data_IF_903513510657
#
_entry.id   IF_903513510657
#
_cell.length_a   1.000
_cell.length_b   1.000
_cell.length_c   1.000
_cell.angle_alpha   90.00
_cell.angle_beta   90.00
_cell.angle_gamma   90.00
#
_symmetry.space_group_name_H-M   'P 1'
#
loop_
_entity.id
_entity.type
_entity.pdbx_description
1 polymer ?
#
# COMPACT_ATOMS: atom_id res chain seq x y z
N UNK A 1 17.13 0.46 -16.92
CA UNK A 1 17.20 1.36 -17.73
C UNK A 1 17.15 1.43 -19.30
N UNK A 2 16.35 2.11 -19.76
CA UNK A 2 15.54 1.96 -21.46
C UNK A 2 15.88 2.98 -22.16
N UNK A 3 16.48 3.05 -23.03
CA UNK A 3 17.38 4.36 -23.80
C UNK A 3 16.71 4.44 -25.40
N UNK A 4 16.18 5.19 -25.74
CA UNK A 4 15.50 5.70 -27.00
C UNK A 4 16.58 6.64 -27.83
N UNK A 5 16.84 6.59 -28.99
CA UNK A 5 17.61 7.46 -29.85
C UNK A 5 16.64 8.36 -30.56
N UNK A 6 16.32 9.44 -30.95
CA UNK A 6 15.51 10.57 -31.56
C UNK A 6 16.36 10.17 -33.01
N UNK A 7 15.31 10.42 -33.75
CA UNK A 7 15.46 10.40 -35.33
C UNK A 7 15.53 12.24 -35.26
N UNK A 8 15.10 12.75 -35.04
CA UNK A 8 15.39 14.52 -34.72
C UNK A 8 16.10 15.09 -33.68
N UNK A 9 17.42 15.23 -33.61
CA UNK A 9 18.09 15.62 -32.07
C UNK A 9 17.43 16.90 -31.79
N UNK A 10 16.83 17.29 -30.80
CA UNK A 10 15.96 19.00 -30.27
C UNK A 10 17.31 19.06 -29.79
N UNK A 11 17.68 20.78 -30.25
CA UNK A 11 18.39 21.96 -29.37
C UNK A 11 18.20 22.27 -28.41
N UNK A 12 18.13 22.56 -27.59
CA UNK A 12 17.69 23.52 -26.31
C UNK A 12 19.19 24.01 -25.91
N UNK A 13 19.52 25.64 -26.70
CA UNK A 13 20.26 26.42 -26.91
C UNK A 13 22.03 25.67 -27.06
N UNK A 14 22.62 25.81 -25.91
CA UNK A 14 23.75 25.13 -25.92
C UNK A 14 23.77 23.39 -25.99
N UNK A 15 22.71 23.07 -25.53
CA UNK A 15 22.37 21.43 -25.07
C UNK A 15 21.79 20.43 -26.84
N UNK A 16 22.15 19.65 -26.84
CA UNK A 16 21.95 18.89 -27.76
C UNK A 16 20.91 17.66 -27.45
N UNK A 17 19.73 17.21 -27.17
CA UNK A 17 19.35 16.05 -27.09
C UNK A 17 19.29 15.36 -28.16
N UNK A 18 19.71 13.86 -28.00
CA UNK A 18 19.86 12.68 -29.04
C UNK A 18 19.28 11.53 -28.76
N UNK A 19 18.97 11.42 -27.29
CA UNK A 19 18.32 10.26 -26.83
C UNK A 19 17.90 10.48 -25.48
N UNK A 20 16.44 9.28 -26.04
CA UNK A 20 15.96 9.80 -24.44
C UNK A 20 15.64 8.75 -23.38
N UNK A 21 16.12 8.97 -21.75
CA UNK A 21 16.45 7.73 -21.09
C UNK A 21 15.35 7.77 -20.20
N UNK A 22 14.41 6.77 -20.41
CA UNK A 22 13.25 6.38 -19.29
C UNK A 22 14.01 5.46 -18.42
N UNK A 23 13.52 6.04 -16.78
CA UNK A 23 13.27 4.86 -15.98
C UNK A 23 12.98 3.72 -16.05
N UNK A 24 13.40 2.66 -15.53
CA UNK A 24 12.48 1.57 -15.39
C UNK A 24 10.98 1.65 -14.90
N UNK A 25 10.35 1.26 -14.66
CA UNK A 25 8.89 1.40 -14.02
C UNK A 25 9.03 1.42 -12.22
N UNK A 26 8.69 1.85 -11.98
CA UNK A 26 8.87 2.33 -10.26
C UNK A 26 8.34 1.25 -9.79
N UNK A 27 8.76 0.24 -8.46
CA UNK A 27 8.40 -1.22 -8.40
C UNK A 27 7.87 -0.63 -6.76
N UNK A 28 7.72 -1.95 -6.04
CA UNK A 28 6.86 -1.95 -5.13
C UNK A 28 7.89 -1.63 -3.93
N UNK A 29 9.69 -2.18 -3.71
CA UNK A 29 11.04 -1.71 -3.93
C UNK A 29 11.30 -0.54 -3.32
N UNK A 30 11.08 0.38 -4.56
CA UNK A 30 11.40 2.10 -4.70
C UNK A 30 9.99 2.34 -3.01
N UNK A 31 9.06 2.12 -3.32
CA UNK A 31 8.51 2.98 -2.11
C UNK A 31 8.96 2.59 -0.56
N UNK A 32 9.77 1.44 -0.78
CA UNK A 32 10.65 1.37 0.88
C UNK A 32 11.55 1.67 0.77
N UNK A 33 12.48 2.26 -0.26
CA UNK A 33 13.50 3.41 0.01
C UNK A 33 12.80 4.48 0.48
N UNK A 34 11.83 4.80 0.38
CA UNK A 34 11.58 6.44 1.06
C UNK A 34 10.75 6.32 2.33
N UNK A 35 10.42 4.84 2.84
CA UNK A 35 9.87 4.79 4.08
C UNK A 35 10.11 3.24 4.55
N UNK A 36 11.43 3.16 5.06
CA UNK A 36 11.95 1.73 5.71
C UNK A 36 11.82 1.24 7.12
N UNK A 37 10.63 2.16 7.85
CA UNK A 37 10.63 1.98 8.69
C UNK A 37 8.84 2.21 9.19
N UNK A 38 7.89 2.67 8.21
CA UNK A 38 6.98 2.59 8.23
C UNK A 38 5.77 1.75 7.17
N UNK A 39 4.56 2.66 7.47
CA UNK A 39 3.24 1.45 6.91
C UNK A 39 3.90 0.61 5.80
N UNK A 40 4.98 0.96 4.55
CA UNK A 40 5.13 0.84 3.47
C UNK A 40 5.31 -1.13 4.19
N UNK A 41 6.37 -1.06 4.82
CA UNK A 41 6.73 -2.62 5.22
C UNK A 41 5.58 -3.45 5.59
N UNK A 42 4.91 -3.00 6.56
CA UNK A 42 3.56 -3.70 7.02
C UNK A 42 2.89 -4.15 6.26
N UNK A 43 2.19 -3.15 5.20
CA UNK A 43 1.71 -3.30 4.22
C UNK A 43 2.37 -4.70 3.55
N UNK A 44 3.58 -4.46 2.91
CA UNK A 44 3.97 -5.67 1.71
C UNK A 44 3.97 -7.11 2.63
N UNK A 45 4.42 -7.30 4.19
CA UNK A 45 4.42 -8.44 4.64
C UNK A 45 2.84 -8.75 4.86
N UNK A 46 1.62 -7.76 4.84
CA UNK A 46 0.24 -8.01 4.74
C UNK A 46 -0.03 -8.65 3.70
N UNK A 47 0.08 -7.75 2.52
CA UNK A 47 -0.21 -8.18 1.05
C UNK A 47 0.04 -9.72 0.87
N UNK A 48 1.75 -10.13 1.52
CA UNK A 48 1.94 -11.22 0.78
C UNK A 48 1.61 -12.25 1.98
N UNK A 49 1.47 -12.19 3.08
CA UNK A 49 0.51 -13.19 4.14
C UNK A 49 -0.62 -13.55 3.14
N UNK A 50 -1.25 -12.82 3.06
CA UNK A 50 -2.88 -12.59 2.30
C UNK A 50 -3.02 -13.20 0.71
N UNK A 51 -2.06 -13.15 -0.18
CA UNK A 51 -1.51 -13.46 -1.29
C UNK A 51 -1.33 -15.32 -0.99
N UNK A 52 -0.44 -15.11 0.14
CA UNK A 52 -0.02 -16.56 0.08
C UNK A 52 1.10 -16.87 -0.85
N UNK A 53 2.02 -15.68 -0.52
CA UNK A 53 3.52 -15.41 -1.04
C UNK A 53 4.73 -14.75 -0.97
N UNK A 54 5.67 -15.02 -1.02
CA UNK A 54 6.85 -14.52 -0.38
C UNK A 54 7.01 -12.95 -0.66
N UNK A 55 7.17 -12.20 0.06
CA UNK A 55 7.81 -10.72 0.37
C UNK A 55 8.25 -10.21 -0.78
N UNK A 56 9.92 -11.06 -1.35
CA UNK A 56 10.13 -10.82 -2.03
C UNK A 56 10.17 -10.31 -3.21
N UNK A 57 8.49 -11.27 -3.61
CA UNK A 57 7.69 -11.07 -4.18
C UNK A 57 6.91 -10.04 -5.10
N UNK A 58 6.00 -9.75 -4.06
CA UNK A 58 5.82 -8.29 -3.50
C UNK A 58 6.19 -7.33 -3.78
N UNK A 59 7.42 -7.24 -3.38
CA UNK A 59 8.45 -6.28 -3.59
C UNK A 59 8.90 -6.01 -5.15
N UNK A 60 8.55 -6.84 -6.12
CA UNK A 60 8.67 -6.47 -7.72
C UNK A 60 7.34 -6.37 -8.20
N UNK A 61 6.68 -6.58 -7.54
CA UNK A 61 5.31 -5.80 -8.38
C UNK A 61 5.15 -3.96 -8.67
N UNK A 62 4.92 -3.87 -9.78
CA UNK A 62 4.71 -2.94 -10.82
C UNK A 62 3.77 -1.94 -9.54
N UNK A 63 4.25 -0.23 -9.17
CA UNK A 63 3.84 0.17 -8.36
C UNK A 63 2.52 0.82 -8.44
N UNK A 64 1.85 0.34 -9.87
CA UNK A 64 0.37 0.51 -10.04
C UNK A 64 -0.92 -0.31 -8.89
N UNK A 65 -0.22 -1.76 -9.32
CA UNK A 65 -0.52 -2.92 -9.00
C UNK A 65 -0.15 -3.04 -7.59
N UNK A 66 0.68 -2.77 -6.53
CA UNK A 66 1.37 -2.57 -5.55
C UNK A 66 0.08 -1.54 -4.98
N UNK A 67 0.02 -0.53 -5.11
CA UNK A 67 -1.02 0.79 -4.53
C UNK A 67 -2.42 0.14 -5.09
N UNK A 68 -3.03 -0.57 -6.00
CA UNK A 68 -4.04 -1.51 -5.96
C UNK A 68 -4.10 -2.53 -4.21
N UNK A 69 -3.34 -3.31 -4.35
CA UNK A 69 -3.18 -4.40 -3.29
C UNK A 69 -3.34 -3.32 -1.82
N UNK A 70 -2.75 -2.22 -1.91
CA UNK A 70 -2.64 -1.74 -0.63
C UNK A 70 -4.28 -0.87 -0.37
N UNK A 71 -5.06 -0.53 -1.43
CA UNK A 71 -6.49 -0.17 -1.19
C UNK A 71 -7.19 -0.87 -0.89
N UNK A 72 -6.75 -1.95 -1.19
CA UNK A 72 -7.58 -3.31 -1.10
C UNK A 72 -7.82 -4.02 0.14
N UNK A 73 -6.15 -3.94 0.67
CA UNK A 73 -6.09 -4.35 2.64
C UNK A 73 -6.49 -3.21 3.29
N UNK A 74 -5.98 -2.11 3.05
CA UNK A 74 -6.94 -0.93 3.62
C UNK A 74 -8.33 -0.81 3.85
N UNK A 75 -8.85 -1.25 2.85
CA UNK A 75 -10.75 -1.36 2.81
C UNK A 75 -11.04 -2.76 3.94
N UNK A 76 -9.91 -3.85 3.43
CA UNK A 76 -10.52 -4.82 4.92
C UNK A 76 -9.81 -4.42 5.91
N UNK A 77 -9.38 -4.07 6.68
CA UNK A 77 -8.96 -3.37 7.66
C UNK A 77 -9.93 -2.21 8.53
N UNK A 78 -10.89 -1.70 7.54
CA UNK A 78 -11.15 -0.83 7.89
C UNK A 78 -12.74 -1.58 7.82
N UNK A 79 -12.98 -2.48 7.30
CA UNK A 79 -14.47 -3.27 7.18
C UNK A 79 -14.18 -3.86 8.78
N UNK A 80 -12.90 -5.10 8.89
CA UNK A 80 -13.07 -5.32 10.12
C UNK A 80 -13.24 -4.69 11.24
N UNK A 81 -12.70 -3.32 11.15
CA UNK A 81 -12.50 -2.28 12.58
C UNK A 81 -13.90 -1.90 12.60
N UNK A 82 -14.97 -2.23 11.24
CA UNK A 82 -16.15 -1.20 11.42
C UNK A 82 -16.51 -2.65 12.16
N UNK A 83 -16.74 -3.89 11.71
CA UNK A 83 -17.28 -4.99 12.08
C UNK A 83 -17.11 -5.05 13.95
N UNK A 84 -16.00 -5.25 14.16
CA UNK A 84 -15.19 -5.34 15.86
C UNK A 84 -16.12 -4.19 16.34
N UNK A 85 -16.24 -2.84 16.08
CA UNK A 85 -16.79 -1.70 17.21
C UNK A 85 -18.20 -2.08 16.51
N UNK A 86 -19.02 -2.53 15.77
CA UNK A 86 -20.45 -3.02 15.57
C UNK A 86 -20.66 -4.08 16.85
N UNK A 87 -20.24 -5.09 16.88
CA UNK A 87 -19.97 -5.89 18.21
C UNK A 87 -19.60 -5.20 19.73
N UNK A 88 -18.95 -4.90 19.58
CA UNK A 88 -18.41 -4.35 20.80
C UNK A 88 -19.81 -3.81 21.90
N UNK A 89 -20.51 -2.76 20.71
CA UNK A 89 -21.94 -1.82 21.31
C UNK A 89 -22.45 -2.46 21.57
N UNK A 90 -23.34 -3.96 20.91
CA UNK A 90 -24.17 -4.55 22.04
C UNK A 90 -23.76 -5.47 23.67
N UNK A 91 -22.36 -5.36 23.44
CA UNK A 91 -21.88 -6.30 24.35
C UNK A 91 -21.91 -4.75 25.69
N UNK A 92 -21.21 -3.74 25.42
CA UNK A 92 -21.79 -2.85 26.38
C UNK A 92 -22.59 -2.25 26.48
N UNK A 93 -23.68 -2.76 26.28
CA UNK A 93 -24.94 -2.18 26.46
C UNK A 93 -25.63 -3.07 27.50
N UNK A 94 -25.01 -4.78 27.30
CA UNK A 94 -25.86 -5.35 28.24
C UNK A 94 -25.06 -5.76 29.85
N UNK A 95 -24.19 -5.32 29.67
CA UNK A 95 -23.01 -5.21 30.66
C UNK A 95 -23.69 -3.84 31.95
N UNK A 96 -24.18 -2.85 31.21
CA UNK A 96 -24.46 -1.59 31.82
C UNK A 96 -25.91 -1.61 31.97
N UNK A 97 -27.15 -2.62 31.57
CA UNK A 97 -28.57 -2.78 31.81
C UNK A 97 -27.83 -3.58 33.20
N UNK A 98 -27.10 -5.02 33.53
CA UNK A 98 -26.84 -5.97 34.69
C UNK A 98 -26.45 -5.01 35.87
N UNK A 99 -25.25 -4.13 35.61
CA UNK A 99 -25.05 -3.33 36.63
C UNK A 99 -26.33 -1.86 37.45
N UNK A 100 -27.24 -1.54 36.63
CA UNK A 100 -28.13 -1.13 36.75
C UNK A 100 -29.27 -1.64 37.39
N UNK A 101 -29.41 -2.96 37.39
CA UNK A 101 -30.47 -3.99 37.65
C UNK A 101 -30.01 -4.78 39.10
N UNK A 102 -28.58 -4.55 39.54
CA UNK A 102 -28.53 -4.83 41.20
C UNK A 102 -27.90 -3.91 41.74
N UNK A 103 -28.18 -2.79 41.93
CA UNK A 103 -28.07 -1.86 42.63
C UNK A 103 -29.41 -1.77 43.94
N UNK A 104 -29.72 -1.76 45.11
CA UNK A 104 -30.24 -2.06 45.76
C UNK A 104 -31.17 -0.58 46.27
#
# INVERSE_FOLDING_TARGET
MITFALKYPIALGKRTLSELKFREHTTAADYLSFDKRGGVEQRIALIASMAGTDEALIMKLHGVDYRRAEAHVDKLLLDDEAEVNSAAKPAEVLEKKSDALSAP
#
